data_IF_436670494098
#
_entry.id   IF_436670494098
#
_cell.length_a   1.000
_cell.length_b   1.000
_cell.length_c   1.000
_cell.angle_alpha   90.00
_cell.angle_beta   90.00
_cell.angle_gamma   90.00
#
_symmetry.space_group_name_H-M   'P 1'
#
loop_
_entity.id
_entity.type
_entity.pdbx_description
1 polymer ?
#
# COMPACT_ATOMS: atom_id res chain seq x y z
N UNK A 1 6.33 -11.54 -14.95
CA UNK A 1 7.33 -11.66 -14.29
C UNK A 1 7.29 -11.30 -13.23
N UNK A 2 7.32 -12.49 -11.95
CA UNK A 2 7.05 -12.23 -10.58
C UNK A 2 7.55 -10.87 -10.54
N UNK A 3 6.13 -9.71 -10.42
CA UNK A 3 7.04 -8.38 -9.54
C UNK A 3 7.30 -8.75 -8.11
N UNK A 4 9.06 -8.13 -7.84
CA UNK A 4 9.30 -8.51 -6.42
C UNK A 4 8.42 -7.90 -5.67
N UNK A 5 8.82 -8.36 -4.31
CA UNK A 5 7.52 -8.23 -3.19
C UNK A 5 7.79 -6.38 -2.50
N UNK A 6 8.84 -6.30 -2.74
CA UNK A 6 9.13 -5.13 -2.55
C UNK A 6 9.05 -4.06 -3.55
N UNK A 7 8.62 -4.19 -4.83
CA UNK A 7 8.39 -3.65 -6.03
C UNK A 7 6.51 -2.92 -5.61
N UNK A 8 6.38 -4.00 -5.37
CA UNK A 8 5.04 -4.31 -5.06
C UNK A 8 4.55 -3.20 -3.39
N UNK A 9 5.22 -3.12 -2.95
CA UNK A 9 4.94 -2.84 -1.16
C UNK A 9 4.94 -1.04 -1.84
N UNK A 10 6.03 -0.63 -2.57
CA UNK A 10 6.63 0.45 -2.83
C UNK A 10 5.47 0.99 -3.82
N UNK A 11 4.81 0.39 -4.78
CA UNK A 11 3.90 0.31 -5.36
C UNK A 11 2.40 1.05 -4.52
N UNK A 12 2.24 -0.24 -3.45
CA UNK A 12 1.39 0.13 -2.65
C UNK A 12 1.49 1.81 -1.88
N UNK A 13 2.78 1.66 -1.30
CA UNK A 13 2.88 3.16 -0.62
C UNK A 13 2.73 4.55 -1.90
N UNK A 14 3.17 4.49 -2.58
CA UNK A 14 2.74 5.61 -3.74
C UNK A 14 1.40 5.78 -3.54
N UNK A 15 0.66 4.18 -3.71
CA UNK A 15 -0.87 4.73 -4.27
C UNK A 15 -2.18 5.25 -2.71
N UNK A 16 -1.27 4.56 -2.11
CA UNK A 16 -2.35 5.30 -0.44
C UNK A 16 -2.18 6.91 -0.52
N UNK A 17 -0.53 7.40 -0.76
CA UNK A 17 0.06 8.37 -0.27
C UNK A 17 -0.21 9.07 -1.46
N UNK A 18 -0.76 8.91 -2.30
CA UNK A 18 -1.32 9.96 -3.60
C UNK A 18 -2.79 9.69 -3.88
N UNK A 19 -3.53 8.69 -2.59
CA UNK A 19 -4.49 8.88 -2.67
C UNK A 19 -5.36 8.43 -3.74
N UNK A 20 -4.51 7.22 -4.73
CA UNK A 20 -4.99 7.29 -5.89
C UNK A 20 -5.28 5.60 -6.01
N UNK A 21 -5.81 5.01 -4.94
CA UNK A 21 -5.69 3.85 -4.72
C UNK A 21 -7.00 2.97 -5.50
N UNK A 22 -8.08 4.10 -5.40
CA UNK A 22 -9.85 3.50 -5.92
C UNK A 22 -10.01 2.28 -4.97
N UNK A 23 -11.52 1.86 -5.32
CA UNK A 23 -11.96 1.04 -4.17
C UNK A 23 -11.14 -0.25 -4.37
N UNK A 24 -11.08 -1.27 -2.98
CA UNK A 24 -10.50 -2.24 -2.95
C UNK A 24 -10.58 -2.73 -4.13
N UNK A 25 -10.91 -3.24 -4.66
CA UNK A 25 -11.33 -4.45 -6.37
C UNK A 25 -10.25 -3.37 -7.11
N UNK A 26 -10.15 -1.59 -7.21
CA UNK A 26 -9.68 -0.98 -8.31
C UNK A 26 -7.94 -1.46 -7.73
N UNK A 27 -7.62 -1.59 -6.50
CA UNK A 27 -6.49 -1.47 -6.05
C UNK A 27 -5.88 -2.80 -6.25
N UNK A 28 -6.56 -3.76 -6.02
CA UNK A 28 -6.59 -5.08 -5.91
C UNK A 28 -6.05 -5.29 -7.97
N UNK A 29 -6.62 -4.95 -8.85
CA UNK A 29 -6.04 -4.86 -10.57
C UNK A 29 -5.12 -3.84 -10.71
N UNK A 30 -4.93 -2.61 -10.05
CA UNK A 30 -3.69 -1.97 -10.03
C UNK A 30 -2.53 -2.59 -9.56
N UNK A 31 -2.85 -3.37 -9.00
CA UNK A 31 -1.59 -4.42 -8.33
C UNK A 31 -1.29 -5.90 -9.15
N UNK A 32 -2.56 -5.97 -9.60
CA UNK A 32 -2.17 -7.15 -10.27
C UNK A 32 -2.64 -8.41 -9.45
N UNK A 33 -3.25 -8.04 -8.39
CA UNK A 33 -3.05 -9.17 -7.32
C UNK A 33 -5.02 -9.37 -6.90
N UNK A 34 -5.21 -10.76 -6.36
CA UNK A 34 -6.71 -10.88 -5.41
C UNK A 34 -6.56 -9.93 -4.32
N UNK A 35 -8.02 -9.62 -4.52
CA UNK A 35 -8.69 -8.85 -2.99
C UNK A 35 -7.51 -9.18 -1.55
N UNK A 36 -7.65 -10.70 -1.43
CA UNK A 36 -7.31 -11.25 -0.21
C UNK A 36 -5.67 -11.00 0.05
N UNK A 37 -4.78 -10.85 -1.65
CA UNK A 37 -3.85 -10.35 -1.42
C UNK A 37 -3.29 -9.36 -1.22
N UNK A 38 -4.10 -8.38 -1.39
CA UNK A 38 -4.60 -7.01 -0.98
C UNK A 38 -4.21 -6.98 0.35
N UNK A 39 -5.54 -7.33 0.94
CA UNK A 39 -5.44 -7.28 2.26
C UNK A 39 -4.10 -7.77 3.45
N UNK A 40 -4.15 -8.68 2.72
CA UNK A 40 -2.99 -9.41 3.60
C UNK A 40 -1.66 -8.23 3.26
N UNK A 41 -1.05 -7.26 2.37
CA UNK A 41 -0.20 -6.21 2.50
C UNK A 41 -0.64 -5.55 2.93
N UNK A 42 -1.92 -5.05 3.59
CA UNK A 42 -2.49 -3.85 3.50
C UNK A 42 -2.40 -4.19 5.58
N UNK A 43 -2.75 -5.55 5.73
CA UNK A 43 -2.69 -5.72 7.35
C UNK A 43 -1.14 -6.11 7.68
N UNK A 44 -0.18 -6.42 6.68
CA UNK A 44 1.37 -6.58 6.88
C UNK A 44 2.09 -4.71 7.26
N UNK A 45 1.51 -3.97 6.25
CA UNK A 45 2.19 -2.62 6.90
C UNK A 45 1.33 -2.10 7.91
N UNK A 46 -0.06 -2.31 8.41
CA UNK A 46 -0.58 -1.46 9.52
C UNK A 46 -0.08 -2.66 10.58
N UNK A 47 0.76 -3.73 10.47
CA UNK A 47 1.10 -4.50 11.56
C UNK A 47 2.56 -3.82 11.52
N UNK A 48 3.12 -3.23 10.81
CA UNK A 48 4.38 -2.51 10.84
C UNK A 48 4.57 -0.89 11.29
N UNK A 49 3.02 -0.49 11.55
CA UNK A 49 2.55 1.43 12.05
C UNK A 49 2.39 1.85 10.95
N UNK A 50 1.88 1.70 9.82
CA UNK A 50 1.30 2.02 8.76
C UNK A 50 -0.33 2.41 9.18
N UNK A 51 -0.36 3.93 9.24
CA UNK A 51 -2.07 4.63 9.47
C UNK A 51 -2.82 4.29 8.37
N UNK A 52 -3.08 2.96 8.36
CA UNK A 52 -4.21 2.95 6.49
C UNK A 52 -5.43 2.86 7.00
N UNK A 53 -6.26 4.07 6.60
CA UNK A 53 -7.88 3.54 6.08
C UNK A 53 -8.26 3.91 5.00
N UNK A 54 -9.38 3.29 5.07
CA UNK A 54 -10.21 3.38 3.53
C UNK A 54 -11.23 4.12 4.21
N UNK A 55 -11.54 5.56 2.97
CA UNK A 55 -12.56 5.90 3.15
C UNK A 55 -13.97 5.73 1.82
N UNK A 56 -14.78 5.33 2.47
CA UNK A 56 -16.27 5.08 1.83
C UNK A 56 -16.28 6.35 0.42
N UNK A 57 -16.28 7.48 1.03
CA UNK A 57 -16.73 8.71 0.52
C UNK A 57 -15.56 9.00 -0.81
N UNK A 58 -14.36 8.57 -0.37
CA UNK A 58 -13.40 9.04 -1.60
C UNK A 58 -12.81 8.14 -2.27
N UNK A 59 -13.81 6.74 -1.72
CA UNK A 59 -13.12 5.49 -2.20
C UNK A 59 -11.53 5.32 -2.57
N UNK A 60 -11.10 5.31 -1.80
CA UNK A 60 -9.82 4.96 -1.52
C UNK A 60 -8.91 5.10 -0.07
N UNK A 61 -7.69 3.91 -0.12
CA UNK A 61 -7.00 4.25 1.25
C UNK A 61 -5.77 5.01 0.89
N UNK A 62 -5.81 5.55 2.21
CA UNK A 62 -4.69 6.44 2.86
C UNK A 62 -4.24 6.46 4.04
N UNK A 63 -3.07 7.41 4.14
CA UNK A 63 -2.31 7.89 5.47
C UNK A 63 -3.22 8.27 6.35
N UNK A 64 -4.04 8.13 7.53
CA UNK A 64 -4.16 9.43 8.90
C UNK A 64 -3.13 10.65 8.69
N UNK A 65 -1.63 10.37 9.08
CA UNK A 65 -0.94 10.99 9.04
C UNK A 65 0.35 11.30 8.27
N UNK A 66 0.48 12.31 7.71
CA UNK A 66 1.12 12.41 6.76
C UNK A 66 2.35 11.69 6.60
N UNK A 67 2.95 10.98 6.05
CA UNK A 67 4.36 9.87 5.56
C UNK A 67 4.72 9.38 4.57
N UNK A 68 5.29 8.37 4.70
CA UNK A 68 5.84 7.27 3.45
C UNK A 68 6.19 5.99 4.38
N UNK A 69 6.10 4.61 3.64
CA UNK A 69 6.24 3.54 4.07
C UNK A 69 7.60 3.05 3.74
N UNK A 70 8.68 2.97 3.96
CA UNK A 70 10.19 3.42 3.15
C UNK A 70 10.84 1.54 3.12
N UNK A 71 11.17 0.92 2.56
CA UNK A 71 11.58 -0.63 2.29
C UNK A 71 13.18 0.00 1.45
N UNK A 72 14.19 0.19 2.42
CA UNK A 72 15.29 0.43 1.74
C UNK A 72 16.50 -0.21 2.85
N UNK A 73 17.91 -0.30 2.00
CA UNK A 73 18.87 -1.06 3.30
C UNK A 73 19.70 0.20 3.50
N UNK A 74 20.04 0.17 4.65
CA UNK A 74 20.72 1.71 5.25
C UNK A 74 21.96 0.97 5.26
N UNK A 75 22.79 1.45 4.75
CA UNK A 75 24.62 1.17 5.11
C UNK A 75 24.94 2.76 5.93
N UNK A 76 25.81 2.21 6.86
CA UNK A 76 26.36 3.50 8.48
C UNK A 76 27.76 3.93 6.74
N UNK A 77 27.88 5.28 7.11
CA UNK A 77 29.04 5.51 6.96
C UNK A 77 30.32 5.42 6.68
#
# INVERSE_FOLDING_TARGET
MPQKIVERLERIDYLIKTKSTGSPAEFAVKLGISRSRLYEYLNLLKNKGAPIVFSRKRKCFYYETEGSFLITFIAPN
#
